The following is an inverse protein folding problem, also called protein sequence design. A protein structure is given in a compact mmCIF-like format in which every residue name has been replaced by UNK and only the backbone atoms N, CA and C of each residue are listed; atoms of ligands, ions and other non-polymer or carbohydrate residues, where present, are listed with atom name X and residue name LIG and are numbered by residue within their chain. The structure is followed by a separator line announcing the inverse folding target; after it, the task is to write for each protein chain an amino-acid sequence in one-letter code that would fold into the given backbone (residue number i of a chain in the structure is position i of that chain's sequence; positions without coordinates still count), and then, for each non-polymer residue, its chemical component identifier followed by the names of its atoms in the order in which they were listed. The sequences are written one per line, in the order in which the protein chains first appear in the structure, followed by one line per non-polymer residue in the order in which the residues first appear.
data_IF_416331840562
#
_entry.id   IF_416331840562
#
_cell.length_a   1.000
_cell.length_b   1.000
_cell.length_c   1.000
_cell.angle_alpha   90.00
_cell.angle_beta   90.00
_cell.angle_gamma   90.00
#
_symmetry.space_group_name_H-M   'P 1'
#
loop_
_entity.id
_entity.type
_entity.pdbx_description
1 polymer ?
#
# COMPACT_ATOMS: atom_id res chain seq x y z
N UNK A 1 -1.00 -17.87 24.78
CA UNK A 1 -1.97 -17.89 23.93
C UNK A 1 -3.18 -17.02 24.17
N UNK A 2 -3.62 -15.97 23.49
CA UNK A 2 -4.46 -14.47 23.88
C UNK A 2 -5.24 -14.71 22.98
N UNK A 3 -6.44 -14.46 22.77
CA UNK A 3 -7.79 -14.63 21.84
C UNK A 3 -7.99 -12.77 21.79
N UNK A 4 -8.08 -12.38 20.50
CA UNK A 4 -8.54 -11.06 19.93
C UNK A 4 -10.13 -11.68 20.31
N UNK A 5 -10.50 -10.50 20.76
CA UNK A 5 -11.88 -10.31 21.32
C UNK A 5 -13.01 -9.88 20.27
N UNK A 6 -13.65 -10.15 18.86
CA UNK A 6 -14.45 -9.61 17.59
C UNK A 6 -15.06 -8.77 18.48
N UNK A 7 -15.07 -7.33 17.67
CA UNK A 7 -16.26 -6.35 18.14
C UNK A 7 -16.57 -6.19 16.92
N UNK A 8 -18.15 -7.50 17.03
CA UNK A 8 -19.65 -7.41 16.87
C UNK A 8 -20.59 -6.86 17.60
N UNK A 9 -21.01 -5.40 17.31
CA UNK A 9 -22.43 -5.08 18.00
C UNK A 9 -22.14 -4.15 18.80
N UNK A 10 -22.95 -2.84 18.48
CA UNK A 10 -24.07 -2.11 18.99
C UNK A 10 -23.70 -0.68 19.15
N UNK A 11 -24.31 0.16 17.63
CA UNK A 11 -25.06 1.11 17.84
C UNK A 11 -25.07 1.83 19.19
N UNK A 12 -24.17 2.45 19.75
CA UNK A 12 -25.10 3.38 20.66
C UNK A 12 -23.97 4.82 21.06
N UNK A 13 -24.10 6.23 21.04
CA UNK A 13 -23.88 7.28 21.30
C UNK A 13 -23.10 7.19 22.33
N UNK A 14 -22.21 7.73 22.93
CA UNK A 14 -21.66 7.72 24.29
C UNK A 14 -19.87 7.09 24.73
N UNK A 15 -19.38 8.33 24.06
CA UNK A 15 -17.79 8.36 24.63
C UNK A 15 -16.93 6.79 25.65
N UNK A 16 -15.98 6.64 24.72
CA UNK A 16 -14.38 6.42 25.08
C UNK A 16 -13.82 5.44 24.32
N UNK A 17 -13.20 6.14 23.28
CA UNK A 17 -11.61 5.99 22.57
C UNK A 17 -11.06 4.48 23.02
N UNK A 18 -11.23 3.41 23.29
CA UNK A 18 -9.65 2.60 24.42
C UNK A 18 -9.13 2.56 22.83
N UNK A 19 -7.83 3.32 22.50
CA UNK A 19 -6.78 2.89 21.66
C UNK A 19 -6.49 1.51 22.15
N UNK A 20 -6.08 0.51 21.27
CA UNK A 20 -5.74 -0.46 21.61
C UNK A 20 -4.34 -0.28 21.74
N UNK A 21 -3.41 -0.19 22.74
CA UNK A 21 -1.98 -0.20 23.14
C UNK A 21 -1.14 -1.88 22.61
N UNK A 22 -0.45 -1.56 21.74
CA UNK A 22 0.37 -2.58 21.29
C UNK A 22 1.59 -2.50 22.10
N UNK A 23 1.72 -3.58 23.05
CA UNK A 23 3.40 -3.92 23.78
C UNK A 23 4.19 -4.54 22.38
N UNK A 24 5.38 -3.59 22.42
CA UNK A 24 6.30 -3.75 21.95
C UNK A 24 7.18 -4.49 22.44
N UNK A 25 7.21 -6.44 22.59
CA UNK A 25 8.32 -7.03 23.03
C UNK A 25 9.21 -7.02 22.52
N UNK A 26 9.87 -6.48 22.47
CA UNK A 26 11.64 -6.70 22.19
C UNK A 26 12.02 -7.69 22.90
N UNK A 27 12.48 -9.18 22.54
CA UNK A 27 13.16 -10.20 22.84
C UNK A 27 13.35 -10.78 21.46
N UNK A 28 14.15 -10.68 21.59
CA UNK A 28 15.28 -11.23 20.51
C UNK A 28 15.19 -13.17 20.25
N UNK A 29 14.37 -13.01 19.01
CA UNK A 29 14.16 -14.77 18.55
C UNK A 29 15.81 -15.28 17.96
N UNK A 30 16.00 -16.37 17.90
CA UNK A 30 17.23 -16.96 17.84
C UNK A 30 16.78 -17.28 16.23
N UNK A 31 18.29 -17.38 15.59
CA UNK A 31 18.74 -16.99 14.04
C UNK A 31 18.79 -18.93 14.07
N UNK A 32 18.00 -19.21 13.60
CA UNK A 32 17.36 -20.76 13.32
C UNK A 32 17.38 -20.97 11.63
N UNK A 33 18.84 -20.69 11.38
CA UNK A 33 19.01 -21.32 9.71
C UNK A 33 17.85 -21.48 8.70
N UNK A 34 17.56 -20.36 8.07
CA UNK A 34 16.60 -19.82 8.17
C UNK A 34 16.29 -19.57 6.70
N UNK A 35 16.88 -19.15 5.80
CA UNK A 35 16.32 -18.50 4.56
C UNK A 35 14.75 -19.05 3.62
N UNK A 36 14.73 -19.97 3.72
CA UNK A 36 13.34 -20.20 2.68
C UNK A 36 12.32 -20.05 3.75
N UNK A 37 11.94 -19.75 4.73
CA UNK A 37 11.31 -19.70 5.97
C UNK A 37 10.83 -18.07 6.23
N UNK A 38 11.81 -17.12 6.12
CA UNK A 38 12.21 -15.70 6.25
C UNK A 38 11.57 -15.32 4.92
N UNK A 39 12.25 -16.13 3.73
CA UNK A 39 11.41 -15.19 2.05
C UNK A 39 9.82 -15.53 2.27
N UNK A 40 9.53 -16.55 3.25
CA UNK A 40 8.07 -17.35 3.31
C UNK A 40 7.07 -16.19 3.82
N UNK A 41 8.16 -15.69 5.37
CA UNK A 41 7.18 -14.69 5.96
C UNK A 41 6.96 -13.67 5.17
N UNK A 42 8.68 -12.79 4.90
CA UNK A 42 8.35 -11.37 4.01
C UNK A 42 7.29 -11.99 2.55
N UNK A 43 7.14 -12.48 2.20
CA UNK A 43 6.50 -12.90 0.96
C UNK A 43 4.90 -12.81 1.98
N UNK A 44 4.48 -13.28 2.90
CA UNK A 44 3.18 -13.11 3.32
C UNK A 44 2.90 -12.07 3.69
N UNK A 45 4.11 -10.90 4.83
CA UNK A 45 3.71 -9.70 4.82
C UNK A 45 3.30 -8.52 3.56
N UNK A 46 4.59 -9.26 2.33
CA UNK A 46 3.82 -8.17 1.38
C UNK A 46 2.56 -8.51 0.65
N UNK A 47 2.36 -9.66 1.02
CA UNK A 47 0.84 -10.09 0.10
C UNK A 47 -0.08 -9.30 1.21
N UNK A 48 0.21 -8.89 2.51
CA UNK A 48 -0.88 -8.57 3.47
C UNK A 48 -1.39 -6.82 3.33
N UNK A 49 0.35 -6.12 2.75
CA UNK A 49 0.51 -4.87 2.93
C UNK A 49 0.09 -4.82 1.29
N UNK A 50 -0.14 -5.37 0.30
CA UNK A 50 -0.57 -5.69 -0.90
C UNK A 50 -1.63 -5.12 -0.79
N UNK A 51 -2.40 -6.19 -0.02
CA UNK A 51 -4.03 -6.64 0.17
C UNK A 51 -4.75 -5.21 0.67
N UNK A 52 -3.82 -4.71 1.35
CA UNK A 52 -4.68 -3.80 2.33
C UNK A 52 -4.59 -2.24 1.34
N UNK A 53 -3.39 -2.39 0.64
CA UNK A 53 -3.28 -1.20 -0.63
C UNK A 53 -4.67 -1.21 -0.91
N UNK A 54 -4.32 -2.37 -1.72
CA UNK A 54 -5.99 -2.52 -2.52
C UNK A 54 -7.43 -2.76 -2.27
N UNK A 55 -7.73 -2.75 -0.92
CA UNK A 55 -8.93 -2.64 -0.09
C UNK A 55 -9.06 -1.29 0.00
N UNK A 56 -7.68 -0.03 0.71
CA UNK A 56 -8.16 1.38 0.21
C UNK A 56 -8.22 1.85 -1.02
N UNK A 57 -7.58 1.25 -2.03
CA UNK A 57 -7.44 2.10 -3.71
C UNK A 57 -8.85 2.17 -3.90
N UNK A 58 -9.53 0.58 -3.69
CA UNK A 58 -11.08 -0.12 -3.90
C UNK A 58 -12.14 1.52 -3.02
N UNK A 59 -11.76 1.47 -2.05
CA UNK A 59 -12.41 2.34 -1.81
C UNK A 59 -12.86 3.78 -2.29
N UNK A 60 -11.92 4.07 -3.00
CA UNK A 60 -11.67 5.66 -4.02
C UNK A 60 -12.87 5.50 -4.75
N UNK A 61 -13.15 4.12 -5.28
CA UNK A 61 -14.08 4.17 -6.22
C UNK A 61 -15.37 4.50 -5.86
N UNK A 62 -15.78 4.93 -4.96
CA UNK A 62 -17.13 5.23 -4.24
C UNK A 62 -17.12 6.41 -3.43
N UNK A 63 -18.43 7.31 -3.71
CA UNK A 63 -18.91 8.44 -3.05
C UNK A 63 -19.22 8.27 -1.77
N UNK A 64 -20.10 7.50 -1.54
CA UNK A 64 -20.76 6.66 -0.48
C UNK A 64 -20.14 6.24 0.80
N UNK A 65 -20.12 7.41 2.10
CA UNK A 65 -19.66 7.17 3.45
C UNK A 65 -19.83 5.48 3.65
N UNK A 66 -20.64 5.27 3.57
CA UNK A 66 -20.67 3.55 4.14
C UNK A 66 -19.93 2.30 3.32
N UNK A 67 -19.96 2.69 2.27
CA UNK A 67 -19.06 1.82 1.31
C UNK A 67 -17.64 2.01 1.45
N UNK A 68 -16.93 3.57 1.30
CA UNK A 68 -15.76 3.66 1.86
C UNK A 68 -15.44 2.98 3.18
N UNK A 69 -16.18 3.90 4.42
CA UNK A 69 -15.58 2.56 5.59
C UNK A 69 -15.63 1.06 5.42
N UNK A 70 -16.34 0.54 4.90
CA UNK A 70 -16.41 -0.91 4.81
C UNK A 70 -15.04 -1.19 4.11
N UNK A 71 -14.12 -0.68 3.03
CA UNK A 71 -13.39 -0.91 2.43
C UNK A 71 -12.14 -0.72 3.27
N UNK A 72 -12.38 0.43 3.94
CA UNK A 72 -10.98 0.93 4.82
C UNK A 72 -11.27 0.59 5.91
N UNK A 73 -12.57 -0.75 6.88
CA UNK A 73 -12.20 -1.35 7.78
C UNK A 73 -11.41 -2.38 7.63
N UNK A 74 -11.64 -3.28 6.15
CA UNK A 74 -10.70 -4.32 5.68
C UNK A 74 -9.63 -4.44 5.67
N UNK A 75 -8.94 -3.11 5.42
CA UNK A 75 -7.53 -2.87 5.03
C UNK A 75 -6.67 -3.12 6.65
N UNK A 76 -7.03 -2.56 7.82
CA UNK A 76 -7.11 -2.84 9.15
C UNK A 76 -6.25 -4.11 9.58
N UNK A 77 -7.08 -5.24 9.31
CA UNK A 77 -6.39 -6.48 9.75
C UNK A 77 -5.34 -7.00 8.84
N UNK A 78 -5.29 -6.47 7.43
CA UNK A 78 -4.44 -6.86 7.24
C UNK A 78 -3.27 -6.50 7.34
N UNK A 79 -2.83 -4.89 7.31
CA UNK A 79 -1.72 -4.21 8.05
C UNK A 79 -1.67 -4.75 9.72
N UNK A 80 -2.39 -5.20 10.19
CA UNK A 80 -2.01 -5.83 11.19
C UNK A 80 -0.93 -7.63 11.62
N UNK A 81 -1.69 -8.08 10.10
CA UNK A 81 -1.01 -9.66 9.95
C UNK A 81 -0.05 -9.14 8.95
N UNK A 82 0.49 -8.48 8.19
CA UNK A 82 1.76 -7.71 7.96
C UNK A 82 2.71 -7.71 9.08
N UNK A 83 2.53 -7.05 9.88
CA UNK A 83 3.32 -6.28 11.21
C UNK A 83 3.64 -7.46 11.72
N UNK A 84 2.69 -8.52 11.57
CA UNK A 84 3.01 -9.71 12.42
C UNK A 84 3.62 -10.94 12.05
N UNK A 85 4.10 -11.00 9.90
CA UNK A 85 4.49 -12.03 9.88
C UNK A 85 6.15 -11.20 9.81
N UNK A 86 6.29 -10.30 9.94
CA UNK A 86 7.51 -9.16 9.65
C UNK A 86 8.28 -8.95 11.52
N UNK A 87 7.48 -9.90 12.48
CA UNK A 87 8.02 -10.44 13.53
C UNK A 87 9.13 -11.68 13.44
N UNK A 88 8.65 -12.28 12.52
CA UNK A 88 9.85 -13.87 11.86
C UNK A 88 10.64 -13.58 10.93
N UNK A 89 10.99 -12.31 10.77
CA UNK A 89 11.95 -12.10 9.71
C UNK A 89 13.12 -11.19 10.14
N UNK A 90 14.35 -11.18 9.59
CA UNK A 90 15.18 -10.57 10.10
C UNK A 90 15.19 -9.13 10.76
N UNK A 91 16.14 -8.43 12.08
CA UNK A 91 15.46 -7.10 12.17
C UNK A 91 16.65 -6.35 11.65
N UNK A 92 16.43 -5.71 10.18
CA UNK A 92 17.56 -5.22 9.85
C UNK A 92 16.64 -3.29 9.49
N UNK A 93 17.39 -2.64 9.60
CA UNK A 93 16.88 -0.94 9.01
C UNK A 93 15.79 -0.80 8.46
N UNK A 94 15.80 -1.66 7.54
CA UNK A 94 14.16 -1.87 6.33
C UNK A 94 13.63 -1.93 6.88
N UNK A 95 13.82 -3.21 7.51
CA UNK A 95 12.50 -3.96 7.92
C UNK A 95 11.51 -3.33 9.38
N UNK A 96 12.71 -2.83 10.07
CA UNK A 96 12.12 -1.80 11.36
C UNK A 96 11.75 -0.22 10.39
N UNK A 97 12.45 -0.02 9.72
CA UNK A 97 11.21 0.63 8.95
C UNK A 97 9.96 0.78 8.05
N UNK A 98 9.79 -0.71 7.75
CA UNK A 98 8.63 -1.36 7.33
C UNK A 98 7.56 -1.45 8.45
N UNK A 99 7.68 -2.01 9.69
CA UNK A 99 7.00 -2.00 11.00
C UNK A 99 6.69 -0.37 11.07
N UNK A 100 7.54 0.25 11.22
CA UNK A 100 7.22 1.41 11.37
C UNK A 100 5.95 2.70 10.53
N UNK A 101 6.45 1.97 9.25
CA UNK A 101 4.93 2.51 8.27
C UNK A 101 4.32 1.79 8.12
N UNK A 102 3.84 0.55 8.43
CA UNK A 102 2.46 -0.19 8.65
C UNK A 102 1.70 0.37 9.91
N UNK A 103 2.55 0.64 11.05
CA UNK A 103 2.21 1.57 11.85
C UNK A 103 1.16 2.81 11.78
N UNK A 104 2.39 3.43 11.30
CA UNK A 104 1.93 5.19 10.60
C UNK A 104 0.36 4.86 9.75
N UNK A 105 0.51 3.99 8.67
CA UNK A 105 -0.33 3.79 7.83
C UNK A 105 -1.37 3.01 8.49
N UNK A 106 -1.60 1.73 10.13
CA UNK A 106 -2.59 1.04 10.40
C UNK A 106 -3.37 3.23 11.58
N UNK A 107 -2.98 4.03 11.77
CA UNK A 107 -3.23 5.18 12.32
C UNK A 107 -3.82 6.01 11.58
N UNK A 108 -3.81 5.93 9.98
CA UNK A 108 -3.88 7.16 9.12
C UNK A 108 -5.00 5.83 8.49
N UNK A 109 -5.39 4.73 9.00
CA UNK A 109 -6.83 4.48 8.40
C UNK A 109 -7.81 4.20 9.23
N UNK A 110 -7.45 4.49 10.24
CA UNK A 110 -8.21 4.37 11.85
C UNK A 110 -8.44 6.25 11.93
N UNK A 111 -8.14 7.02 11.00
CA UNK A 111 -8.69 8.38 10.60
C UNK A 111 -9.23 8.12 9.71
N UNK A 112 -9.33 7.47 8.82
CA UNK A 112 -9.96 7.52 7.40
C UNK A 112 -11.55 7.08 7.94
N UNK A 113 -11.38 6.21 8.48
CA UNK A 113 -12.66 5.53 9.11
C UNK A 113 -13.21 6.22 10.41
N UNK A 114 -12.88 6.96 10.44
CA UNK A 114 -13.68 7.99 11.62
C UNK A 114 -14.37 9.26 10.90
N UNK A 115 -13.62 9.28 9.68
CA UNK A 115 -14.32 10.48 8.83
C UNK A 115 -15.99 10.16 8.49
N UNK A 116 -16.46 11.58 8.69
CA UNK A 116 -18.22 11.89 7.80
C UNK A 116 -18.08 12.43 6.85
N UNK A 117 -16.99 12.95 6.09
CA UNK A 117 -16.71 12.96 4.64
C UNK A 117 -16.00 12.38 4.18
N UNK A 118 -16.34 12.41 2.67
CA UNK A 118 -15.57 11.53 1.66
C UNK A 118 -14.72 12.30 1.10
N UNK A 119 -14.54 13.04 1.10
CA UNK A 119 -12.89 13.73 0.53
C UNK A 119 -12.06 13.86 1.51
N UNK A 120 -12.47 13.93 2.83
CA UNK A 120 -11.61 13.70 4.04
C UNK A 120 -11.11 12.29 4.27
N UNK A 121 -12.09 11.65 4.15
CA UNK A 121 -11.67 10.12 3.78
C UNK A 121 -11.06 10.03 2.96
N UNK A 122 -10.80 10.24 1.65
CA UNK A 122 -9.58 10.28 0.54
C UNK A 122 -8.03 10.88 1.30
N UNK A 123 -8.95 12.26 1.72
CA UNK A 123 -7.19 12.61 2.30
C UNK A 123 -6.01 11.54 2.81
N UNK A 124 -7.30 11.04 4.07
CA UNK A 124 -6.29 9.92 5.01
C UNK A 124 -5.74 8.53 4.27
N UNK A 125 -6.30 8.19 3.43
CA UNK A 125 -6.62 7.19 2.86
C UNK A 125 -5.06 7.22 1.70
N UNK A 126 -5.19 8.51 1.16
CA UNK A 126 -4.23 8.80 0.49
C UNK A 126 -2.99 8.63 0.93
N UNK A 127 -2.67 9.11 2.41
CA UNK A 127 -1.93 9.32 3.06
C UNK A 127 -1.36 7.61 3.43
N UNK A 128 -2.50 7.02 3.97
CA UNK A 128 -1.94 5.54 4.46
C UNK A 128 -1.68 4.84 3.25
N UNK A 129 -1.99 4.71 1.88
CA UNK A 129 -1.56 4.42 0.40
C UNK A 129 -0.09 5.08 0.75
N UNK A 130 0.38 5.93 0.73
CA UNK A 130 1.45 6.49 0.36
C UNK A 130 2.80 5.54 1.41
N UNK A 131 2.55 5.62 2.83
CA UNK A 131 2.80 4.96 4.17
C UNK A 131 3.19 3.06 3.48
N UNK A 132 2.21 2.43 3.41
CA UNK A 132 2.30 1.45 3.01
C UNK A 132 3.13 0.91 1.55
N UNK A 133 2.83 1.56 0.56
CA UNK A 133 3.41 1.38 -0.50
C UNK A 133 4.87 1.55 -0.83
N UNK A 134 5.46 2.54 0.59
CA UNK A 134 6.91 2.41 0.70
C UNK A 134 7.34 1.45 1.96
N UNK A 135 6.38 1.11 3.02
CA UNK A 135 6.77 -0.19 3.49
C UNK A 135 6.91 -1.48 2.68
N UNK A 136 6.36 -1.69 1.73
CA UNK A 136 6.20 -2.46 0.96
C UNK A 136 7.30 -3.02 0.02
N UNK A 137 7.77 -1.74 -0.29
CA UNK A 137 9.33 -1.72 -0.85
C UNK A 137 10.02 -1.77 0.17
N UNK A 138 10.43 -1.43 1.45
CA UNK A 138 10.80 -2.48 2.50
C UNK A 138 11.31 -3.23 2.93
N UNK A 139 9.98 -4.23 2.63
CA UNK A 139 10.25 -5.59 2.77
C UNK A 139 10.67 -6.85 1.73
N UNK A 140 10.56 -5.66 0.49
CA UNK A 140 10.92 -6.68 -0.48
C UNK A 140 12.72 -7.36 -0.08
N UNK A 141 12.72 -8.86 -1.05
CA UNK A 141 14.18 -8.97 -1.53
C UNK A 141 14.85 -8.68 -1.68
N UNK A 142 16.35 -8.78 -1.42
CA UNK A 142 17.49 -8.35 -1.92
C UNK A 142 17.36 -6.91 -2.87
N UNK A 143 17.50 -5.98 -2.14
CA UNK A 143 17.73 -4.80 -3.07
C UNK A 143 19.00 -4.28 -3.87
N UNK A 144 20.04 -5.40 -3.35
CA UNK A 144 21.27 -4.85 -3.89
C UNK A 144 21.43 -4.84 -5.84
N UNK A 145 20.11 -5.45 -6.50
CA UNK A 145 20.14 -4.75 -7.98
C UNK A 145 19.59 -3.64 -8.20
N UNK A 146 20.75 -2.82 -8.50
CA UNK A 146 20.48 -1.32 -8.64
C UNK A 146 19.46 -1.21 -9.63
N UNK A 147 18.95 -1.62 -10.38
CA UNK A 147 17.79 -1.00 -11.44
C UNK A 147 16.68 -1.60 -10.78
N UNK A 148 16.93 -3.18 -10.29
CA UNK A 148 15.31 -3.33 -9.34
C UNK A 148 15.25 -2.23 -8.40
N UNK A 149 15.93 -1.83 -7.75
CA UNK A 149 15.94 -0.48 -6.40
C UNK A 149 15.03 0.15 -7.10
N UNK A 150 15.87 0.81 -8.60
CA UNK A 150 15.56 1.94 -9.23
C UNK A 150 13.95 1.83 -9.82
N UNK A 151 13.51 0.59 -10.41
CA UNK A 151 12.05 0.27 -10.50
C UNK A 151 10.98 0.24 -9.26
N UNK A 152 11.38 0.50 -8.37
CA UNK A 152 11.00 0.21 -6.98
C UNK A 152 10.76 1.59 -6.26
N UNK A 153 11.48 2.33 -6.58
CA UNK A 153 11.51 3.76 -6.19
C UNK A 153 10.37 4.43 -7.16
N UNK A 154 10.49 4.22 -8.98
CA UNK A 154 9.65 5.16 -9.35
C UNK A 154 8.63 4.95 -9.70
N UNK A 155 8.32 3.12 -9.34
CA UNK A 155 6.61 2.71 -9.01
C UNK A 155 6.17 3.31 -8.10
N UNK A 156 6.95 3.06 -6.24
CA UNK A 156 6.26 4.02 -5.39
C UNK A 156 6.22 5.37 -5.50
N UNK A 157 7.37 6.17 -5.89
CA UNK A 157 6.89 7.59 -6.48
C UNK A 157 5.59 7.49 -6.92
N UNK A 158 5.26 6.92 -8.45
CA UNK A 158 4.06 6.95 -8.96
C UNK A 158 2.88 7.38 -8.42
N UNK A 159 3.05 5.95 -7.23
CA UNK A 159 1.66 5.67 -6.23
C UNK A 159 1.45 6.60 -5.12
N UNK A 160 2.91 7.30 -4.88
CA UNK A 160 2.83 8.30 -4.26
C UNK A 160 1.90 9.63 -4.65
N UNK A 161 2.22 9.70 -6.07
CA UNK A 161 1.76 11.80 -6.84
C UNK A 161 0.22 10.75 -7.21
N UNK A 162 -0.01 9.52 -7.42
CA UNK A 162 -1.68 8.87 -7.33
C UNK A 162 -2.55 9.15 -5.76
N UNK A 163 -1.65 8.74 -4.92
CA UNK A 163 -2.23 8.96 -3.48
C UNK A 163 -2.08 10.62 -3.14
N UNK A 164 -1.60 11.86 -3.63
CA UNK A 164 -1.13 12.54 -3.02
C UNK A 164 -2.81 13.89 -3.57
N UNK A 165 -2.64 13.33 -5.44
CA UNK A 165 -3.99 13.31 -6.36
C UNK A 165 -5.39 13.45 -5.41
N UNK A 166 -5.58 11.88 -4.77
CA UNK A 166 -6.75 11.98 -3.88
C UNK A 166 -7.24 12.93 -3.17
N UNK A 167 -5.78 13.54 -2.48
CA UNK A 167 -6.60 14.36 -1.23
C UNK A 167 -6.85 15.49 -1.98
N UNK A 168 -6.79 16.16 -2.67
CA UNK A 168 -7.50 17.23 -3.50
C UNK A 168 -8.93 17.29 -3.98
N UNK A 169 -9.87 17.68 -3.79
CA UNK A 169 -11.14 18.18 -4.48
C UNK A 169 -11.08 18.56 -5.89
N UNK A 170 -10.11 19.47 -6.15
CA UNK A 170 -9.96 20.59 -7.66
C UNK A 170 -9.55 19.73 -8.59
N UNK A 171 -10.05 19.43 -9.76
CA UNK A 171 -9.49 18.77 -11.02
C UNK A 171 -8.34 19.06 -11.48
N UNK A 172 -7.92 20.57 -11.38
CA UNK A 172 -6.69 20.91 -11.61
C UNK A 172 -5.50 20.21 -11.07
N UNK A 173 -5.51 20.61 -9.44
CA UNK A 173 -4.61 19.90 -8.35
C UNK A 173 -4.41 18.48 -8.77
N UNK A 174 -5.73 18.21 -8.93
CA UNK A 174 -5.53 16.30 -9.20
C UNK A 174 -4.68 15.84 -10.40
N UNK A 175 -5.26 16.44 -11.91
CA UNK A 175 -4.52 16.13 -12.92
C UNK A 175 -3.31 16.51 -12.95
N UNK A 176 -2.65 17.68 -11.89
CA UNK A 176 -1.18 17.58 -12.35
C UNK A 176 -0.35 16.94 -11.49
N UNK A 177 -0.68 16.22 -10.61
CA UNK A 177 -0.58 14.73 -9.41
C UNK A 177 -0.41 13.59 -10.23
N UNK A 178 -1.54 13.46 -10.68
CA UNK A 178 -2.35 12.21 -11.90
C UNK A 178 -0.76 12.17 -12.86
N UNK A 179 -0.88 13.26 -14.05
CA UNK A 179 0.05 13.26 -14.96
C UNK A 179 1.47 13.49 -14.73
N UNK A 180 1.91 13.79 -13.41
CA UNK A 180 3.48 13.51 -12.83
C UNK A 180 3.32 11.75 -12.58
N UNK A 181 2.80 11.31 -12.30
CA UNK A 181 2.54 10.05 -12.04
C UNK A 181 3.44 9.06 -13.04
N UNK A 182 2.76 9.27 -14.43
CA UNK A 182 2.75 8.83 -15.71
C UNK A 182 4.41 8.72 -16.25
N UNK A 183 4.94 9.61 -16.09
CA UNK A 183 6.81 9.41 -16.55
C UNK A 183 7.15 8.95 -15.53
N UNK A 184 6.85 8.50 -13.96
CA UNK A 184 7.90 7.52 -13.32
C UNK A 184 7.50 5.66 -13.33
N UNK A 185 5.90 5.93 -13.84
CA UNK A 185 5.78 4.34 -14.55
C UNK A 185 6.46 3.98 -15.89
N UNK A 186 6.78 5.07 -16.70
CA UNK A 186 7.47 4.81 -17.70
C UNK A 186 9.01 4.34 -17.25
N UNK A 187 9.29 5.73 -16.19
CA UNK A 187 11.23 4.78 -15.87
C UNK A 187 10.88 3.46 -15.23
N UNK A 188 9.96 3.34 -14.46
CA UNK A 188 10.12 1.64 -13.58
C UNK A 188 9.79 0.89 -14.70
N UNK A 189 9.01 0.78 -15.77
CA UNK A 189 9.48 -0.01 -16.76
C UNK A 189 10.82 -0.19 -17.77
N UNK A 190 11.20 1.09 -17.78
CA UNK A 190 12.72 1.09 -18.99
C UNK A 190 13.57 0.17 -17.61
N UNK A 191 13.72 0.70 -16.60
CA UNK A 191 14.48 -0.14 -15.51
C UNK A 191 14.46 -1.78 -15.67
N UNK A 192 13.54 -1.95 -15.85
CA UNK A 192 13.02 -3.00 -15.41
C UNK A 192 13.73 -4.26 -16.00
N UNK A 193 13.62 -3.63 -17.77
CA UNK A 193 14.85 -3.67 -19.23
C UNK A 193 16.10 -4.33 -18.88
N UNK A 194 16.51 -4.07 -17.78
CA UNK A 194 17.91 -4.21 -17.63
C UNK A 194 17.85 -5.11 -16.02
N UNK A 195 16.60 -5.67 -15.60
CA UNK A 195 16.84 -6.97 -14.78
C UNK A 195 16.37 -8.27 -15.36
N UNK A 196 17.16 -9.15 -14.67
CA UNK A 196 16.47 -10.45 -15.36
C UNK A 196 15.04 -10.89 -15.24
N UNK A 197 14.82 -11.87 -16.46
CA UNK A 197 13.34 -12.15 -16.85
C UNK A 197 13.07 -13.17 -16.28
N UNK A 198 12.35 -12.94 -15.21
CA UNK A 198 11.74 -13.64 -13.87
C UNK A 198 10.04 -13.85 -14.62
N UNK A 199 9.24 -14.35 -14.04
CA UNK A 199 8.05 -14.48 -14.17
C UNK A 199 7.17 -13.49 -13.56
N UNK A 200 7.56 -13.09 -12.38
CA UNK A 200 7.43 -11.81 -11.27
C UNK A 200 7.67 -10.34 -12.55
N UNK A 201 9.20 -10.42 -12.83
CA UNK A 201 9.34 -9.28 -13.51
C UNK A 201 8.37 -8.73 -15.12
N UNK A 202 7.94 -10.27 -15.12
CA UNK A 202 7.06 -10.06 -16.43
C UNK A 202 5.76 -9.58 -15.99
N UNK A 203 5.30 -10.27 -15.42
CA UNK A 203 4.00 -10.23 -14.12
C UNK A 203 3.92 -8.31 -13.80
N UNK A 204 5.29 -8.10 -13.13
CA UNK A 204 5.07 -6.29 -12.84
C UNK A 204 5.23 -5.59 -13.95
N UNK A 205 5.93 -5.91 -15.07
CA UNK A 205 6.06 -5.15 -16.66
C UNK A 205 4.69 -4.90 -17.10
N UNK A 206 3.93 -5.90 -16.80
CA UNK A 206 1.94 -6.21 -17.36
C UNK A 206 1.40 -5.33 -17.05
N UNK A 207 1.70 -5.18 -15.27
CA UNK A 207 0.76 -4.42 -14.48
C UNK A 207 1.23 -2.98 -14.68
N UNK A 208 2.68 -2.68 -14.68
CA UNK A 208 3.15 -1.31 -14.78
C UNK A 208 2.70 -0.89 -15.81
N UNK A 209 2.12 -1.61 -17.22
CA UNK A 209 1.43 -0.77 -18.31
C UNK A 209 -0.24 -0.56 -18.12
N UNK A 210 -0.90 -1.77 -17.27
CA UNK A 210 -2.37 -1.41 -17.12
C UNK A 210 -2.40 -0.48 -16.34
N UNK A 211 -1.54 -0.04 -15.11
CA UNK A 211 -1.55 1.32 -14.64
C UNK A 211 -1.75 2.15 -15.01
N UNK A 212 -0.10 2.56 -16.09
CA UNK A 212 -0.27 3.66 -17.44
C UNK A 212 -1.66 4.04 -18.08
N UNK A 213 -2.24 2.81 -18.06
CA UNK A 213 -3.30 2.81 -19.13
C UNK A 213 -4.69 3.62 -18.30
N UNK A 214 -4.70 3.15 -17.15
CA UNK A 214 -5.40 3.56 -15.77
C UNK A 214 -5.30 5.34 -15.41
N UNK A 215 -3.43 5.31 -15.46
CA UNK A 215 -3.50 6.95 -15.15
C UNK A 215 -3.81 7.70 -16.40
N UNK A 216 -3.79 7.39 -17.69
CA UNK A 216 -4.09 8.12 -18.36
C UNK A 216 -5.61 8.50 -18.92
N UNK A 217 -6.48 7.33 -18.60
CA UNK A 217 -7.79 7.48 -18.23
C UNK A 217 -8.18 8.50 -17.16
N UNK A 218 -7.53 7.77 -15.98
CA UNK A 218 -7.73 9.15 -14.88
C UNK A 218 -8.11 10.84 -15.27
N UNK A 219 -6.44 10.97 -16.10
CA UNK A 219 -6.06 12.47 -16.35
C UNK A 219 -7.23 12.92 -17.33
N UNK A 220 -8.09 12.08 -18.19
CA UNK A 220 -9.07 12.53 -18.91
C UNK A 220 -10.92 12.75 -18.48
N UNK A 221 -10.64 12.36 -17.65
CA UNK A 221 -11.78 12.55 -16.65
C UNK A 221 -12.51 14.27 -16.48
N UNK A 222 -13.36 14.63 -16.52
CA UNK A 222 -13.63 16.23 -16.24
C UNK A 222 -14.26 16.02 -14.76
N UNK A 223 -14.28 15.15 -14.11
CA UNK A 223 -15.10 15.01 -12.79
C UNK A 223 -14.65 14.22 -11.33
N UNK A 224 -13.90 14.63 -10.66
CA UNK A 224 -12.81 14.58 -9.45
C UNK A 224 -13.39 12.97 -8.99
N UNK A 225 -14.60 12.81 -8.36
CA UNK A 225 -14.99 11.14 -8.22
C UNK A 225 -14.42 10.18 -9.01
N UNK A 226 -14.61 10.69 -10.83
CA UNK A 226 -14.23 9.26 -11.72
C UNK A 226 -13.04 9.46 -11.80
N UNK A 227 -11.88 10.36 -11.60
CA UNK A 227 -10.89 10.70 -11.63
C UNK A 227 -10.45 9.50 -10.93
N UNK A 228 -11.22 10.28 -8.99
CA UNK A 228 -10.29 8.91 -7.83
C UNK A 228 -11.03 7.82 -8.27
N UNK A 229 -11.91 7.05 -9.13
CA UNK A 229 -12.16 6.06 -9.48
C UNK A 229 -10.52 5.04 -10.33
N UNK A 230 -10.61 5.48 -11.54
CA UNK A 230 -9.22 5.56 -12.04
C UNK A 230 -8.08 5.53 -11.57
N UNK A 231 -7.64 5.98 -10.43
CA UNK A 231 -6.33 6.33 -9.79
C UNK A 231 -6.40 5.21 -8.81
N UNK A 232 -7.83 4.24 -8.35
CA UNK A 232 -8.14 3.86 -7.43
C UNK A 232 -7.38 2.54 -8.20
N UNK A 233 -8.05 2.55 -9.13
CA UNK A 233 -7.99 1.09 -9.79
C UNK A 233 -5.83 1.25 -10.49
N UNK A 234 -5.38 2.49 -10.86
CA UNK A 234 -3.97 2.26 -10.77
C UNK A 234 -3.50 2.19 -9.96
N UNK A 235 -3.56 2.54 -8.51
CA UNK A 235 -3.09 2.33 -7.31
C UNK A 235 -2.77 0.89 -6.90
N UNK A 236 -3.92 0.15 -7.54
CA UNK A 236 -3.87 -1.43 -7.31
C UNK A 236 -2.81 -2.17 -7.93
N UNK A 237 -2.90 -1.90 -9.59
CA UNK A 237 -2.15 -2.47 -10.65
C UNK A 237 -1.16 -2.08 -10.14
N UNK A 238 -0.21 -0.74 -10.13
CA UNK A 238 0.77 -0.54 -9.40
C UNK A 238 1.76 -1.07 -7.79
N UNK A 239 1.19 -1.04 -7.01
CA UNK A 239 0.72 -2.00 -5.48
C UNK A 239 1.41 -3.50 -5.87
N UNK A 240 0.23 -3.69 -6.40
CA UNK A 240 0.78 -5.22 -7.17
C UNK A 240 2.17 -5.43 -8.08
N UNK A 241 2.25 -4.40 -8.97
CA UNK A 241 3.39 -4.49 -9.71
C UNK A 241 4.96 -4.27 -8.60
N UNK A 242 4.94 -3.47 -7.72
CA UNK A 242 5.82 -3.26 -6.97
C UNK A 242 5.88 -4.30 -5.95
N UNK A 243 5.04 -5.10 -5.37
CA UNK A 243 5.48 -6.26 -5.03
C UNK A 243 5.80 -7.23 -6.15
N UNK A 244 5.60 -7.44 -7.13
CA UNK A 244 6.12 -8.68 -7.54
C UNK A 244 7.81 -8.29 -8.12
N UNK A 245 7.85 -6.83 -8.29
CA UNK A 245 8.87 -6.39 -8.36
C UNK A 245 9.89 -6.86 -7.33
N UNK A 246 9.18 -6.31 -5.92
CA UNK A 246 10.26 -6.72 -4.81
C UNK A 246 10.14 -8.45 -4.35
N UNK A 247 9.52 -9.22 -4.69
CA UNK A 247 9.61 -10.81 -4.84
C UNK A 247 10.53 -11.14 -5.50
N UNK A 248 11.11 -10.89 -6.78
CA UNK A 248 11.49 -11.18 -7.55
C UNK A 248 12.59 -11.74 -7.02
N UNK A 249 13.25 -12.96 -6.82
CA UNK A 249 14.77 -13.58 -6.82
C UNK A 249 15.45 -13.10 -7.91
N UNK A 250 16.81 -13.07 -7.63
CA UNK A 250 17.76 -12.93 -8.46
C UNK A 250 17.97 -14.68 -8.50
#
# INVERSE_FOLDING_TARGET
MFKLLSLIGALSMGSSAISPTLVSNENNVEVINENNYIDGYKSQAMSFTDGSIQQLAYSLQFTSIFEKVVYIQRSYPMVSQAYDYLNYVEHTQEIVQAKKLLLDGADLIDLAARQGNPDTMNYYVGDAIQALSTALKYIAYNTNDGYKNQAMNFTDGSIHQLAYSVQFTSIFEKVVYIQRSYPMVSQAYDYLNYVEHTQEIVQAKKLLLDGADLIDLAARQGNPDTMNYYVGDAIQALSTALKYIGLSMI
#
